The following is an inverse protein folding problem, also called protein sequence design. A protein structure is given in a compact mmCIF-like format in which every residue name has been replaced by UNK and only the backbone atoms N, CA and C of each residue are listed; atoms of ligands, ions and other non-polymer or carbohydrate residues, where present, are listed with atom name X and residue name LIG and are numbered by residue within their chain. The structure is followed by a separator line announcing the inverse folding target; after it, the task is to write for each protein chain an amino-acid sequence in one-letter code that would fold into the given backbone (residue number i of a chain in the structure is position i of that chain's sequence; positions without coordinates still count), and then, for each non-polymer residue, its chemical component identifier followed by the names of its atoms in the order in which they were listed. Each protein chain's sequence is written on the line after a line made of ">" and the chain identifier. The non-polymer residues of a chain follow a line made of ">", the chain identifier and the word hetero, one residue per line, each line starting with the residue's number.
data_IF_283759910426
#
_entry.id   IF_283759910426
#
_cell.length_a   1.000
_cell.length_b   1.000
_cell.length_c   1.000
_cell.angle_alpha   90.00
_cell.angle_beta   90.00
_cell.angle_gamma   90.00
#
_symmetry.space_group_name_H-M   'P 1'
#
loop_
_entity.id
_entity.type
_entity.pdbx_description
1 polymer ?
#
# COMPACT_ATOMS: atom_id res chain seq x y z
N UNK A 1 -25.01 9.00 3.42
CA UNK A 1 -24.61 7.99 4.46
C UNK A 1 -23.70 7.98 5.50
N UNK A 2 -22.46 8.67 5.24
CA UNK A 2 -21.42 8.31 6.28
C UNK A 2 -21.81 9.36 7.66
N UNK A 3 -22.36 10.60 7.39
CA UNK A 3 -22.74 11.89 7.94
C UNK A 3 -24.23 11.43 8.81
N UNK A 4 -25.00 10.31 8.08
CA UNK A 4 -26.09 9.94 8.82
C UNK A 4 -25.81 9.07 9.89
N UNK A 5 -24.34 8.15 9.99
CA UNK A 5 -24.29 7.26 11.00
C UNK A 5 -23.32 7.51 11.64
N UNK A 6 -23.44 9.40 11.79
CA UNK A 6 -22.31 9.93 13.01
C UNK A 6 -21.00 10.56 12.76
N UNK A 7 -20.63 9.72 11.43
CA UNK A 7 -19.15 9.94 11.41
C UNK A 7 -19.04 11.12 10.21
N UNK A 8 -18.41 11.65 10.98
CA UNK A 8 -17.94 13.58 10.87
C UNK A 8 -16.73 13.28 9.82
N UNK A 9 -16.83 13.91 8.84
CA UNK A 9 -15.35 14.28 7.88
C UNK A 9 -14.14 13.37 7.55
N UNK A 10 -14.37 12.66 6.91
CA UNK A 10 -14.03 12.03 6.53
C UNK A 10 -12.77 12.20 5.58
N UNK A 11 -11.45 12.69 5.83
CA UNK A 11 -10.33 12.94 5.16
C UNK A 11 -10.34 11.42 3.83
N UNK A 12 -9.22 10.85 3.97
CA UNK A 12 -8.87 9.41 3.81
C UNK A 12 -9.08 8.39 4.24
N UNK A 13 -10.20 7.72 4.26
CA UNK A 13 -11.05 6.72 4.85
C UNK A 13 -9.94 5.81 5.49
N UNK A 14 -9.05 5.69 4.42
CA UNK A 14 -7.90 4.39 4.25
C UNK A 14 -6.89 4.96 5.96
N UNK A 15 -6.70 5.85 6.11
CA UNK A 15 -6.07 6.27 7.63
C UNK A 15 -6.61 7.40 8.41
N UNK A 16 -7.82 7.88 8.42
CA UNK A 16 -8.50 8.32 8.91
C UNK A 16 -9.93 7.74 9.81
N UNK A 17 -10.30 6.79 9.38
CA UNK A 17 -11.39 5.92 9.96
C UNK A 17 -10.60 5.46 11.13
N UNK A 18 -11.01 5.29 11.90
CA UNK A 18 -10.87 4.76 13.72
C UNK A 18 -11.58 3.04 13.51
N UNK A 19 -10.90 2.45 14.36
CA UNK A 19 -12.09 0.91 14.45
C UNK A 19 -13.02 1.38 15.27
N UNK A 20 -13.29 2.04 15.83
CA UNK A 20 -14.77 2.29 15.70
C UNK A 20 -16.30 3.07 14.80
N UNK A 21 -15.13 3.49 14.28
CA UNK A 21 -16.03 4.15 13.19
C UNK A 21 -16.54 2.66 12.22
N UNK A 22 -15.09 1.88 11.80
CA UNK A 22 -15.25 0.48 11.03
C UNK A 22 -16.65 -0.06 12.12
N UNK A 23 -16.07 -0.67 13.00
CA UNK A 23 -17.51 -1.10 13.78
C UNK A 23 -18.88 -0.99 13.56
N UNK A 24 -19.25 0.75 13.25
CA UNK A 24 -20.22 1.41 13.33
C UNK A 24 -20.24 0.93 11.63
N UNK A 25 -19.72 0.91 10.93
CA UNK A 25 -19.93 0.88 9.36
C UNK A 25 -20.43 -0.73 9.60
N UNK A 26 -19.79 -1.28 9.89
CA UNK A 26 -20.48 -3.07 9.92
C UNK A 26 -21.42 -3.42 10.57
N UNK A 27 -22.22 -2.39 11.41
CA UNK A 27 -22.86 -2.88 12.23
C UNK A 27 -24.43 -3.44 11.20
N UNK A 28 -24.80 -4.38 11.74
CA UNK A 28 -25.79 -4.80 10.84
C UNK A 28 -25.67 -6.26 10.30
N UNK A 29 -23.87 -6.13 9.86
CA UNK A 29 -23.68 -6.93 8.76
C UNK A 29 -22.93 -8.41 9.37
N UNK A 30 -23.05 -9.49 8.84
CA UNK A 30 -22.19 -11.17 9.36
C UNK A 30 -20.55 -10.99 8.99
N UNK A 31 -20.46 -9.42 9.31
CA UNK A 31 -18.49 -9.16 8.90
C UNK A 31 -18.35 -9.56 10.67
N UNK A 32 -16.54 -10.28 11.06
CA UNK A 32 -16.47 -10.65 12.08
C UNK A 32 -15.94 -9.56 13.55
N UNK A 33 -15.47 -9.62 13.59
CA UNK A 33 -15.25 -8.52 14.62
C UNK A 33 -13.59 -8.03 14.64
N UNK A 34 -13.28 -9.51 14.53
CA UNK A 34 -11.83 -9.86 13.71
C UNK A 34 -11.34 -9.00 12.87
N UNK A 35 -12.17 -9.57 11.56
CA UNK A 35 -12.43 -8.90 10.06
C UNK A 35 -11.99 -7.42 10.63
N UNK A 36 -13.18 -6.61 11.39
CA UNK A 36 -12.92 -5.18 11.57
C UNK A 36 -11.25 -4.62 11.84
N UNK A 37 -11.12 -5.12 13.17
CA UNK A 37 -9.92 -5.22 13.63
C UNK A 37 -8.37 -5.54 12.84
N UNK A 38 -8.55 -6.64 11.73
CA UNK A 38 -7.58 -6.22 11.00
C UNK A 38 -7.85 -5.12 9.76
N UNK A 39 -9.20 -4.98 9.19
CA UNK A 39 -9.14 -4.32 8.23
C UNK A 39 -8.54 -2.85 9.05
N UNK A 40 -9.20 -2.15 9.86
CA UNK A 40 -9.51 -1.00 10.81
C UNK A 40 -7.38 -0.58 11.16
N UNK A 41 -6.78 -2.16 11.09
CA UNK A 41 -5.46 -1.64 11.70
C UNK A 41 -4.10 -1.87 10.29
N UNK A 42 -5.05 -1.83 8.63
CA UNK A 42 -4.15 -2.13 7.78
C UNK A 42 -3.01 -0.88 7.79
N UNK A 43 -3.57 0.07 7.66
CA UNK A 43 -2.65 1.32 7.06
C UNK A 43 -1.99 1.99 8.66
N UNK A 44 -1.93 1.58 9.67
CA UNK A 44 -1.90 2.15 11.27
C UNK A 44 -0.48 2.73 11.19
N UNK A 45 0.75 2.33 10.24
CA UNK A 45 1.59 3.21 10.68
C UNK A 45 1.58 3.81 9.24
N UNK A 46 0.33 4.32 8.97
CA UNK A 46 0.92 5.15 7.82
C UNK A 46 -0.27 6.64 8.16
N UNK A 47 -0.94 6.27 9.23
CA UNK A 47 -1.51 7.18 10.10
C UNK A 47 -1.25 8.63 10.17
N UNK A 48 0.67 8.73 10.40
CA UNK A 48 1.04 9.91 10.30
C UNK A 48 1.39 10.52 9.05
N UNK A 49 0.94 11.70 9.26
CA UNK A 49 1.20 13.12 8.12
C UNK A 49 2.09 12.74 6.96
N UNK A 50 3.62 12.59 8.01
CA UNK A 50 4.66 12.60 7.10
C UNK A 50 4.69 11.10 6.03
N UNK A 51 4.12 9.98 6.50
CA UNK A 51 3.85 9.31 5.84
C UNK A 51 2.88 8.65 4.57
N UNK A 52 1.69 9.71 5.07
CA UNK A 52 0.53 9.78 3.58
C UNK A 52 1.18 10.05 2.50
N UNK A 53 2.05 10.64 2.11
CA UNK A 53 3.16 10.59 0.56
C UNK A 53 3.19 9.13 0.00
N UNK A 54 3.05 7.76 0.70
CA UNK A 54 3.34 6.75 0.67
C UNK A 54 1.96 6.12 -0.37
N UNK A 55 0.93 6.66 -0.10
CA UNK A 55 -0.02 6.46 -0.30
C UNK A 55 -0.30 7.45 -2.10
N UNK A 56 -1.45 6.65 -2.55
CA UNK A 56 -1.60 7.44 -3.68
C UNK A 56 -2.65 8.70 -3.89
N UNK A 57 -2.82 9.10 -4.08
CA UNK A 57 -3.89 10.57 -3.77
C UNK A 57 -3.75 11.29 -5.25
N UNK A 58 -5.54 11.97 -5.31
CA UNK A 58 -5.51 12.98 -6.32
C UNK A 58 -6.65 13.76 -5.57
N UNK A 59 -6.06 15.04 -5.85
CA UNK A 59 -6.76 16.23 -5.40
C UNK A 59 -6.95 15.76 -4.01
N UNK A 60 -6.44 15.70 -3.11
CA UNK A 60 -6.57 15.33 -2.00
C UNK A 60 -7.05 14.20 -1.16
N UNK A 61 -7.55 13.34 -2.36
CA UNK A 61 -8.11 12.61 -1.57
C UNK A 61 -7.55 11.03 -2.04
N UNK A 62 -8.16 10.11 -1.32
CA UNK A 62 -7.95 8.43 -1.91
C UNK A 62 -7.87 8.01 -3.04
N UNK A 63 -6.98 7.56 -3.58
CA UNK A 63 -6.86 7.01 -4.79
C UNK A 63 -5.99 5.76 -5.08
N UNK A 64 -6.60 5.02 -6.04
CA UNK A 64 -5.99 3.98 -6.52
C UNK A 64 -5.17 3.47 -7.80
N UNK A 65 -4.21 2.58 -8.00
CA UNK A 65 -3.88 1.70 -8.85
C UNK A 65 -4.71 0.86 -9.20
N UNK A 66 -4.46 0.24 -10.41
CA UNK A 66 -5.40 -0.78 -10.77
C UNK A 66 -4.39 -1.49 -11.78
N UNK A 67 -4.97 -3.22 -11.99
CA UNK A 67 -4.46 -4.22 -13.21
C UNK A 67 -5.58 -4.06 -13.66
N UNK A 68 -6.13 -4.20 -15.33
CA UNK A 68 -7.00 -4.77 -16.17
C UNK A 68 -7.22 -5.94 -15.30
N UNK A 69 -6.19 -6.70 -15.66
CA UNK A 69 -6.20 -8.29 -15.93
C UNK A 69 -7.20 -8.90 -14.65
N UNK A 70 -6.43 -8.29 -13.42
CA UNK A 70 -6.74 -8.57 -12.38
C UNK A 70 -8.23 -8.86 -12.11
N UNK A 71 -8.72 -7.32 -12.38
CA UNK A 71 -10.14 -7.66 -12.58
C UNK A 71 -10.71 -7.65 -13.50
N UNK A 72 -10.50 -8.46 -14.14
CA UNK A 72 -10.70 -9.29 -15.50
C UNK A 72 -11.29 -10.90 -15.08
N UNK A 73 -10.49 -11.11 -14.26
CA UNK A 73 -10.25 -12.53 -13.37
C UNK A 73 -10.85 -12.59 -12.48
N UNK A 74 -11.16 -11.61 -11.89
CA UNK A 74 -11.82 -11.89 -9.77
C UNK A 74 -13.11 -12.12 -10.87
N UNK A 75 -13.54 -13.01 -9.71
CA UNK A 75 -15.47 -13.67 -9.32
C UNK A 75 -15.85 -12.65 -8.97
N UNK A 76 -15.40 -11.66 -7.65
CA UNK A 76 -15.15 -10.43 -7.57
C UNK A 76 -14.56 -9.25 -7.35
N UNK A 77 -14.60 -8.58 -8.30
CA UNK A 77 -14.05 -7.49 -8.16
C UNK A 77 -13.37 -6.73 -7.50
N UNK A 78 -12.50 -6.41 -6.87
CA UNK A 78 -12.06 -5.25 -6.11
C UNK A 78 -10.58 -5.05 -6.03
N UNK A 79 -10.42 -3.85 -5.37
CA UNK A 79 -9.48 -2.62 -5.38
C UNK A 79 -8.56 -3.00 -4.22
N UNK A 80 -7.55 -3.60 -4.40
CA UNK A 80 -6.32 -4.41 -3.67
C UNK A 80 -6.01 -3.38 -2.57
N UNK A 81 -5.01 -3.53 -1.36
CA UNK A 81 -4.16 -2.74 -0.65
C UNK A 81 -3.57 -2.11 -1.06
N UNK A 82 -2.36 -2.89 -1.71
CA UNK A 82 -1.30 -3.14 -2.59
C UNK A 82 -1.38 -1.73 -3.67
N UNK A 83 -2.40 -1.76 -4.26
CA UNK A 83 -2.68 -0.61 -5.08
C UNK A 83 -2.67 0.70 -4.74
N UNK A 84 -2.81 0.84 -3.45
CA UNK A 84 -2.69 1.97 -2.64
C UNK A 84 -1.41 2.91 -2.82
N UNK A 85 -0.21 1.92 -2.82
CA UNK A 85 0.53 2.52 -2.64
C UNK A 85 1.38 3.10 -4.07
N UNK A 86 2.06 4.09 -3.96
CA UNK A 86 3.09 4.63 -5.33
C UNK A 86 4.07 3.99 -5.61
N UNK A 87 4.97 3.30 -5.04
CA UNK A 87 6.25 2.13 -5.32
C UNK A 87 4.90 0.93 -5.88
N UNK A 88 4.02 0.95 -5.77
CA UNK A 88 3.30 -0.48 -6.16
C UNK A 88 3.03 -0.28 -7.92
N UNK A 89 4.10 -0.06 -8.78
CA UNK A 89 4.11 -0.11 -9.91
C UNK A 89 4.05 -0.76 -11.24
N UNK A 90 4.24 -2.18 -10.31
CA UNK A 90 4.06 -3.44 -11.53
C UNK A 90 2.86 -4.62 -11.37
N UNK A 91 2.09 -5.02 -11.99
CA UNK A 91 1.06 -6.35 -11.22
C UNK A 91 1.85 -7.68 -10.92
N UNK A 92 2.39 -8.31 -9.84
CA UNK A 92 3.48 -9.21 -9.84
C UNK A 92 2.41 -10.34 -10.53
N UNK A 93 1.37 -10.41 -10.54
CA UNK A 93 0.75 -11.62 -11.32
C UNK A 93 0.64 -11.70 -12.53
N UNK A 94 0.56 -10.45 -13.09
CA UNK A 94 0.30 -10.19 -14.96
C UNK A 94 1.60 -9.13 -15.56
N UNK A 95 2.52 -8.74 -14.86
CA UNK A 95 3.72 -8.55 -15.41
C UNK A 95 3.36 -7.22 -15.90
N UNK A 96 2.36 -6.77 -16.10
CA UNK A 96 2.12 -4.90 -16.94
C UNK A 96 2.08 -4.25 -15.60
N UNK A 97 1.91 -2.72 -16.44
CA UNK A 97 2.34 -1.67 -15.49
C UNK A 97 0.63 -1.17 -14.87
N UNK A 98 0.82 -0.95 -13.75
CA UNK A 98 -0.66 -0.33 -12.79
C UNK A 98 -0.62 0.88 -13.34
N UNK A 99 -1.90 1.05 -13.90
CA UNK A 99 -3.09 2.10 -13.93
C UNK A 99 -3.86 3.04 -12.71
N UNK A 100 -2.83 4.12 -12.84
CA UNK A 100 -3.72 5.28 -12.08
C UNK A 100 -4.52 6.02 -12.43
N UNK A 101 -5.25 5.99 -13.72
CA UNK A 101 -6.17 6.41 -14.80
C UNK A 101 -6.96 5.74 -15.43
N UNK A 102 -8.39 6.28 -15.50
CA UNK A 102 -8.79 5.91 -16.67
C UNK A 102 -8.67 6.40 -17.62
N UNK A 103 -8.59 5.00 -18.70
CA UNK A 103 -8.04 5.40 -20.16
C UNK A 103 -8.76 6.17 -20.92
N UNK A 104 -10.37 6.28 -20.99
CA UNK A 104 -11.44 6.87 -21.32
C UNK A 104 -11.62 8.16 -21.21
N UNK A 105 -11.34 8.63 -19.93
CA UNK A 105 -11.35 10.24 -19.38
C UNK A 105 -10.36 10.63 -18.35
N UNK A 106 -9.30 9.86 -18.37
CA UNK A 106 -7.95 10.13 -17.20
C UNK A 106 -8.30 10.80 -16.16
N UNK A 107 -9.94 10.13 -15.76
CA UNK A 107 -10.03 10.23 -14.03
C UNK A 107 -9.11 9.75 -13.54
N UNK A 108 -8.66 9.85 -12.00
CA UNK A 108 -8.40 9.31 -11.12
C UNK A 108 -9.65 7.95 -10.26
N UNK A 109 -8.92 6.79 -10.20
CA UNK A 109 -10.15 5.76 -9.43
C UNK A 109 -10.14 5.88 -8.44
N UNK A 110 -11.01 5.60 -7.70
CA UNK A 110 -11.80 6.29 -6.25
C UNK A 110 -12.83 4.62 -5.56
N UNK A 111 -12.75 4.02 -4.65
CA UNK A 111 -13.50 3.46 -3.84
C UNK A 111 -15.14 4.13 -3.52
N UNK A 112 -14.90 5.04 -2.88
CA UNK A 112 -15.97 5.78 -2.31
C UNK A 112 -16.88 6.51 -3.23
N UNK A 113 -16.80 6.44 -4.51
CA UNK A 113 -17.72 6.88 -5.80
C UNK A 113 -18.42 5.32 -6.22
N UNK A 114 -19.57 4.78 -6.09
CA UNK A 114 -19.87 3.58 -7.33
C UNK A 114 -20.74 4.48 -8.26
N UNK A 115 -20.49 3.73 -9.29
CA UNK A 115 -20.75 4.35 -10.56
C UNK A 115 -21.89 4.91 -10.47
N UNK A 116 -22.49 6.01 -11.11
CA UNK A 116 -23.66 7.11 -10.97
C UNK A 116 -25.26 6.07 -11.74
N UNK A 117 -24.76 4.74 -12.88
CA UNK A 117 -26.05 4.24 -13.08
C UNK A 117 -26.62 3.17 -12.18
N UNK A 118 -26.14 2.45 -11.04
CA UNK A 118 -26.52 1.58 -10.30
C UNK A 118 -26.12 1.47 -8.72
N UNK A 119 -27.32 1.35 -7.35
CA UNK A 119 -26.91 1.11 -6.43
C UNK A 119 -26.04 -0.76 -6.37
N UNK A 120 -25.01 -0.48 -6.04
CA UNK A 120 -23.91 -1.99 -6.34
C UNK A 120 -23.14 -1.88 -7.10
N UNK A 121 -23.01 -0.21 -7.43
CA UNK A 121 -21.69 -0.30 -8.61
C UNK A 121 -20.53 -1.20 -8.80
N UNK A 122 -20.10 -2.26 -9.83
CA UNK A 122 -18.98 -3.11 -10.08
C UNK A 122 -17.94 -1.63 -10.18
N UNK A 123 -16.68 -2.14 -9.42
CA UNK A 123 -15.39 -1.43 -9.09
C UNK A 123 -14.71 -1.22 -10.63
N UNK A 124 -15.54 -2.21 -11.45
CA UNK A 124 -14.50 -2.51 -13.03
C UNK A 124 -14.57 -1.17 -13.93
N UNK A 125 -16.02 -0.63 -13.81
CA UNK A 125 -16.27 0.78 -14.15
C UNK A 125 -15.74 1.86 -13.30
N UNK A 126 -15.30 2.71 -14.57
CA UNK A 126 -14.91 4.53 -13.84
C UNK A 126 -15.66 5.21 -13.07
N UNK A 127 -15.64 5.72 -12.25
CA UNK A 127 -16.55 6.51 -11.31
C UNK A 127 -16.88 7.80 -11.77
N UNK A 128 -16.08 8.42 -12.64
CA UNK A 128 -16.04 9.12 -13.43
C UNK A 128 -17.45 9.42 -14.71
N UNK A 129 -16.89 8.35 -15.61
CA UNK A 129 -17.47 7.80 -17.03
C UNK A 129 -18.05 7.02 -17.37
N UNK A 130 -17.87 6.35 -16.52
CA UNK A 130 -19.22 4.42 -16.14
C UNK A 130 -18.03 3.86 -17.30
N UNK A 131 -17.16 4.19 -18.20
CA UNK A 131 -16.51 3.17 -18.55
C UNK A 131 -15.50 2.02 -18.06
N UNK A 132 -15.55 0.40 -18.66
CA UNK A 132 -15.16 -0.61 -18.20
C UNK A 132 -13.47 -0.57 -18.30
N UNK A 133 -13.41 -0.51 -17.15
CA UNK A 133 -11.66 -0.42 -16.74
C UNK A 133 -11.09 -1.86 -16.85
N UNK A 134 -11.77 -2.86 -17.09
CA UNK A 134 -11.22 -3.96 -17.61
C UNK A 134 -10.45 -4.03 -18.90
N UNK A 135 -11.13 -3.24 -19.77
CA UNK A 135 -11.14 -3.15 -21.14
C UNK A 135 -9.77 -2.43 -21.08
N UNK A 136 -9.18 -1.80 -20.65
CA UNK A 136 -7.94 -0.83 -20.53
C UNK A 136 -6.77 -1.15 -21.04
N UNK A 137 -6.14 -0.91 -21.78
CA UNK A 137 -5.01 -0.99 -22.83
C UNK A 137 -3.70 -1.80 -21.74
N UNK A 138 -3.24 -2.83 -22.21
CA UNK A 138 -1.94 -3.77 -21.41
C UNK A 138 -1.10 -3.48 -22.09
N UNK A 139 0.19 -3.30 -21.22
CA UNK A 139 1.21 -2.72 -21.90
C UNK A 139 2.15 -3.83 -21.30
N UNK A 140 2.17 -4.82 -21.71
CA UNK A 140 2.84 -6.17 -21.06
C UNK A 140 5.07 -6.15 -21.06
N UNK A 141 5.08 -5.94 -19.73
CA UNK A 141 6.62 -6.11 -19.44
C UNK A 141 7.03 -6.94 -19.57
N UNK A 142 8.21 -7.07 -20.95
CA UNK A 142 9.15 -8.16 -21.28
C UNK A 142 10.18 -8.23 -20.50
N UNK A 143 10.76 -7.29 -19.85
CA UNK A 143 12.28 -7.07 -19.13
C UNK A 143 12.76 -8.21 -18.20
N UNK A 144 13.85 -8.42 -18.13
CA UNK A 144 14.79 -9.65 -17.59
C UNK A 144 14.96 -8.82 -15.76
N UNK A 145 13.99 -7.71 -15.71
CA UNK A 145 13.90 -7.13 -14.29
C UNK A 145 12.66 -7.40 -13.62
N UNK A 146 11.81 -7.17 -14.03
CA UNK A 146 10.28 -7.51 -13.83
C UNK A 146 10.17 -8.51 -12.38
N UNK A 147 10.70 -8.85 -12.30
CA UNK A 147 10.49 -10.07 -10.86
C UNK A 147 11.38 -9.44 -10.23
N UNK A 148 12.52 -8.57 -10.01
CA UNK A 148 13.24 -8.17 -9.02
C UNK A 148 13.17 -6.77 -8.50
N UNK A 149 12.17 -6.63 -9.52
CA UNK A 149 11.28 -4.97 -9.64
C UNK A 149 9.68 -5.37 -8.41
N UNK A 150 10.01 -6.26 -9.09
CA UNK A 150 7.97 -7.11 -8.22
C UNK A 150 8.36 -7.51 -6.67
N UNK A 151 9.59 -7.94 -6.38
CA UNK A 151 10.23 -8.10 -5.36
C UNK A 151 10.30 -7.09 -4.13
N UNK A 152 11.16 -6.07 -5.05
CA UNK A 152 11.53 -4.84 -4.35
C UNK A 152 10.16 -3.89 -4.11
N UNK A 153 8.96 -4.03 -4.80
CA UNK A 153 8.08 -3.27 -4.49
C UNK A 153 7.19 -3.72 -3.20
N UNK A 154 7.46 -5.40 -3.37
CA UNK A 154 6.69 -6.16 -2.49
C UNK A 154 7.25 -5.54 -1.12
N UNK A 155 8.64 -5.49 -0.93
CA UNK A 155 9.51 -5.80 0.63
C UNK A 155 8.94 -4.30 0.78
N UNK A 156 8.96 -2.93 -0.10
CA UNK A 156 8.78 -1.95 0.02
C UNK A 156 7.06 -1.68 1.04
N UNK A 157 6.23 -2.22 0.25
CA UNK A 157 4.95 -1.91 1.24
C UNK A 157 4.47 -2.96 2.35
N UNK A 158 5.57 -4.22 1.92
CA UNK A 158 5.20 -5.06 3.62
C UNK A 158 6.34 -3.87 4.79
N UNK A 159 7.09 -3.39 4.67
CA UNK A 159 7.68 -2.47 5.59
C UNK A 159 6.93 -1.77 5.88
N UNK A 160 6.06 -0.82 4.93
CA UNK A 160 5.27 0.21 5.33
C UNK A 160 3.68 -0.49 6.15
N UNK A 161 3.38 -1.54 5.57
CA UNK A 161 2.16 -2.39 6.28
C UNK A 161 2.55 -2.55 7.93
N UNK A 162 3.60 -3.40 7.76
CA UNK A 162 4.54 -3.68 9.39
C UNK A 162 4.79 -2.95 10.11
N UNK A 163 5.29 -1.37 9.62
CA UNK A 163 6.34 -0.70 10.17
C UNK A 163 7.53 -0.55 10.95
N UNK A 164 7.82 -1.80 9.90
CA UNK A 164 9.59 -1.86 10.02
C UNK A 164 9.72 -2.47 9.18
N UNK A 165 11.10 -3.22 8.91
CA UNK A 165 11.75 -3.71 7.75
C UNK A 165 12.77 -4.70 8.63
N UNK A 166 13.91 -5.96 7.93
CA UNK A 166 14.83 -6.09 8.48
C UNK A 166 15.58 -6.15 7.33
N UNK A 167 16.94 -5.60 7.69
CA UNK A 167 17.94 -5.41 7.00
C UNK A 167 19.16 -6.25 6.91
N UNK A 168 20.17 -6.66 5.85
CA UNK A 168 21.30 -7.41 5.89
C UNK A 168 21.90 -7.04 7.19
N UNK A 169 23.00 -7.52 7.73
CA UNK A 169 23.57 -7.22 8.63
C UNK A 169 23.22 -6.33 9.97
N UNK A 170 22.02 -5.92 9.95
CA UNK A 170 21.42 -5.29 11.22
C UNK A 170 20.82 -5.75 12.11
N UNK A 171 20.99 -6.33 13.51
CA UNK A 171 20.66 -7.35 14.14
C UNK A 171 19.00 -7.22 14.68
N UNK A 172 18.37 -6.33 14.36
CA UNK A 172 17.16 -5.54 15.15
C UNK A 172 16.51 -5.30 13.99
N UNK A 173 14.93 -5.28 14.18
CA UNK A 173 14.41 -4.64 12.70
C UNK A 173 14.55 -3.15 13.20
N UNK A 174 14.73 -2.86 11.61
CA UNK A 174 14.56 -1.31 11.35
C UNK A 174 13.02 -0.89 11.10
N UNK A 175 12.85 0.36 12.10
CA UNK A 175 11.26 0.78 11.78
C UNK A 175 11.47 1.48 10.46
N UNK A 176 10.41 2.27 9.93
CA UNK A 176 9.61 2.69 9.39
C UNK A 176 10.57 4.26 9.04
N UNK A 177 10.56 4.80 9.87
CA UNK A 177 11.04 5.98 10.04
C UNK A 177 12.66 5.79 10.19
N UNK A 178 12.87 4.97 10.45
CA UNK A 178 14.51 5.35 10.16
C UNK A 178 14.71 4.73 8.71
N UNK A 179 14.06 3.47 8.18
CA UNK A 179 13.99 3.00 6.59
C UNK A 179 13.98 4.53 6.14
N UNK A 180 12.62 5.29 6.07
CA UNK A 180 12.41 6.57 5.36
C UNK A 180 13.83 7.12 5.07
N UNK A 181 14.41 7.34 6.70
CA UNK A 181 16.05 8.60 6.72
C UNK A 181 17.04 7.89 5.83
N UNK A 182 17.43 6.47 5.92
CA UNK A 182 18.37 5.74 5.21
C UNK A 182 18.48 6.10 3.64
N UNK A 183 16.57 5.56 3.31
CA UNK A 183 16.03 6.19 1.68
C UNK A 183 16.46 7.36 1.28
N UNK A 184 16.29 8.45 2.45
CA UNK A 184 16.66 9.75 1.73
C UNK A 184 17.88 9.37 1.63
N UNK A 185 18.50 9.22 2.28
CA UNK A 185 20.01 9.32 2.67
C UNK A 185 20.89 8.27 1.42
N UNK A 186 19.68 7.70 0.43
CA UNK A 186 20.78 6.82 -0.76
C UNK A 186 21.45 5.89 0.18
N UNK A 187 21.38 5.48 1.85
CA UNK A 187 22.09 4.20 1.81
C UNK A 187 21.38 2.85 1.74
N UNK A 188 20.34 3.02 1.19
CA UNK A 188 19.52 1.41 0.57
C UNK A 188 19.93 1.36 -0.61
N UNK A 189 20.54 0.29 -0.91
CA UNK A 189 20.21 -0.25 -2.66
C UNK A 189 19.07 -0.72 -2.63
N UNK A 190 18.72 -1.08 -4.17
CA UNK A 190 17.77 -1.41 -4.25
C UNK A 190 17.71 -3.01 -4.68
N UNK A 191 18.26 -3.51 -3.52
CA UNK A 191 18.57 -5.06 -3.50
C UNK A 191 17.83 -5.49 -2.06
N UNK A 192 16.78 -6.66 -3.07
CA UNK A 192 16.37 -7.65 -2.43
C UNK A 192 16.61 -9.05 -2.01
N UNK A 193 17.24 -9.23 -0.18
CA UNK A 193 18.04 -10.47 -0.71
C UNK A 193 16.61 -11.54 -0.02
N UNK A 194 16.22 -12.19 -1.19
CA UNK A 194 14.73 -13.38 -1.09
C UNK A 194 15.78 -14.49 -0.41
N UNK A 195 15.66 -14.75 1.17
CA UNK A 195 16.25 -15.67 1.48
C UNK A 195 14.11 -16.81 1.35
N UNK A 196 14.28 -17.56 0.28
CA UNK A 196 13.20 -18.49 0.42
C UNK A 196 12.52 -18.90 1.78
N UNK A 197 13.14 -19.06 2.80
CA UNK A 197 12.77 -19.53 4.23
C UNK A 197 11.90 -18.60 5.32
N UNK A 198 12.31 -17.16 4.40
CA UNK A 198 12.23 -16.50 5.69
C UNK A 198 11.22 -14.93 5.43
N UNK A 199 9.80 -15.19 5.32
CA UNK A 199 8.92 -13.43 5.88
C UNK A 199 9.42 -12.63 6.91
N UNK A 200 9.62 -11.58 6.77
CA UNK A 200 9.60 -10.70 5.58
C UNK A 200 11.16 -10.26 4.96
N UNK A 201 11.10 -10.12 3.59
CA UNK A 201 12.30 -9.88 2.44
C UNK A 201 12.69 -9.04 3.24
N UNK A 202 13.97 -8.98 3.18
CA UNK A 202 15.48 -8.14 3.43
C UNK A 202 16.16 -7.36 3.04
N UNK A 203 16.52 -5.93 3.06
CA UNK A 203 17.11 -5.08 2.33
C UNK A 203 18.13 -5.16 2.66
N UNK A 204 18.94 -4.60 1.80
CA UNK A 204 20.86 -4.44 1.51
C UNK A 204 21.12 -2.97 1.74
N UNK A 205 22.04 -2.62 2.70
CA UNK A 205 22.42 -1.51 2.77
C UNK A 205 23.34 -1.08 1.70
N UNK A 206 23.28 -0.06 1.36
CA UNK A 206 24.31 0.63 0.66
C UNK A 206 25.23 1.59 1.70
N UNK A 207 26.66 0.68 1.83
CA UNK A 207 27.67 1.03 2.42
C UNK A 207 28.29 2.71 1.32
N UNK A 208 27.92 3.96 1.85
CA UNK A 208 28.64 5.02 1.67
C UNK A 208 30.10 4.93 1.66
N UNK A 209 31.28 4.63 1.59
CA UNK A 209 32.19 4.71 2.08
C UNK A 209 33.01 3.33 2.95
N UNK A 210 32.64 1.96 2.49
CA UNK A 210 32.97 0.42 2.31
C UNK A 210 33.14 0.50 4.23
N UNK A 211 32.89 1.47 5.13
CA UNK A 211 32.39 1.32 6.60
C UNK A 211 30.87 1.21 6.91
N UNK A 212 30.22 -0.50 7.46
CA UNK A 212 29.39 -0.50 7.48
C UNK A 212 28.82 0.26 9.07
N UNK A 213 28.13 1.36 8.64
CA UNK A 213 27.44 1.89 9.53
C UNK A 213 26.87 0.80 10.20
N UNK A 214 27.80 0.21 11.27
CA UNK A 214 26.93 0.30 12.67
C UNK A 214 26.16 0.94 13.52
N UNK A 215 25.21 1.84 13.02
CA UNK A 215 24.65 2.41 13.77
C UNK A 215 24.00 1.44 15.07
N UNK A 216 25.39 1.50 15.37
CA UNK A 216 25.45 1.51 17.35
C UNK A 216 23.78 2.31 17.67
N UNK A 217 22.51 2.53 17.46
CA UNK A 217 21.91 3.55 18.52
C UNK A 217 22.52 2.71 19.76
N UNK A 218 22.57 3.47 20.48
CA UNK A 218 23.42 2.89 22.35
C UNK A 218 21.74 2.44 23.13
N UNK A 219 21.75 1.13 23.71
CA UNK A 219 21.25 0.76 24.44
C UNK A 219 21.38 2.11 25.68
N UNK A 220 20.78 2.99 25.91
CA UNK A 220 20.85 3.63 27.27
C UNK A 220 20.51 2.75 28.41
N UNK A 221 21.27 2.31 29.02
CA UNK A 221 21.42 1.28 30.07
C UNK A 221 19.98 1.91 30.97
N UNK A 222 18.99 1.00 31.38
CA UNK A 222 18.37 1.06 31.89
C UNK A 222 19.24 0.08 33.24
N UNK A 223 20.14 -0.15 33.61
CA UNK A 223 20.86 -0.24 34.60
C UNK A 223 20.36 0.76 36.10
N UNK A 224 19.32 -0.36 37.11
CA UNK A 224 19.28 -0.27 38.32
C UNK A 224 19.38 1.54 39.06
N UNK A 225 18.70 2.01 39.33
CA UNK A 225 18.65 2.50 40.52
C UNK A 225 16.65 2.71 40.71
#
# INVERSE_FOLDING_TARGET
>A
MLRSMGIQRIGDPDVTLTTEDFFTLVRETEVSEDSVVHFSAIYQYLRPERFQPLLHRAKRRAAYGFCSTCLAEDEIPYLRTTWRFVDWTICPKHHIRIQRKCFACDGSIRAVRPCRSTYGGSLCFCSDCDNDLRLAPVEALSDKNVDAECEYQQALINTFLNGYCLVEGHPEPVSLSCFKLLQQCGQLERAVVVNRSTSPVRFRLRCIDDQLFFLFLPRTDLAAI
#
